data_IF_103962137517
#
_entry.id   IF_103962137517
#
_cell.length_a   1.000
_cell.length_b   1.000
_cell.length_c   1.000
_cell.angle_alpha   90.00
_cell.angle_beta   90.00
_cell.angle_gamma   90.00
#
_symmetry.space_group_name_H-M   'P 1'
#
loop_
_entity.id
_entity.type
_entity.pdbx_description
1 polymer ?
#
# COMPACT_ATOMS: atom_id res chain seq x y z
N UNK A 1 20.30 14.05 0.98
CA UNK A 1 19.77 14.06 2.37
C UNK A 1 20.13 12.70 2.95
N UNK A 2 19.37 11.30 2.46
CA UNK A 2 19.26 10.73 3.05
C UNK A 2 20.74 9.75 3.08
N UNK A 3 21.53 9.60 2.07
CA UNK A 3 23.28 9.26 1.84
C UNK A 3 23.98 10.37 2.96
N UNK A 4 23.98 11.57 3.32
CA UNK A 4 24.67 11.82 4.23
C UNK A 4 23.81 11.71 5.65
N UNK A 5 23.15 11.60 5.74
CA UNK A 5 22.67 10.49 7.27
C UNK A 5 22.96 9.33 7.65
N UNK A 6 22.81 8.61 6.46
CA UNK A 6 23.82 7.46 6.70
C UNK A 6 25.19 7.36 6.78
N UNK A 7 25.78 8.51 6.19
CA UNK A 7 27.25 8.53 6.63
C UNK A 7 27.39 9.12 7.79
N UNK A 8 27.35 9.77 8.32
CA UNK A 8 26.70 10.65 9.53
C UNK A 8 26.79 9.12 10.65
N UNK A 9 25.79 8.45 10.56
CA UNK A 9 25.65 7.33 11.54
C UNK A 9 26.46 6.40 11.37
N UNK A 10 27.29 6.11 10.03
CA UNK A 10 28.48 5.24 10.03
C UNK A 10 29.76 5.43 10.56
N UNK A 11 29.90 6.78 10.77
CA UNK A 11 31.37 7.62 11.06
C UNK A 11 31.24 7.54 12.76
N UNK A 12 30.01 7.39 13.17
CA UNK A 12 29.95 7.56 14.21
C UNK A 12 29.59 6.36 15.51
N UNK A 13 29.86 5.08 14.47
CA UNK A 13 29.89 3.60 14.62
C UNK A 13 28.59 3.15 14.83
N UNK A 14 27.39 3.63 14.49
CA UNK A 14 26.23 3.57 14.85
C UNK A 14 25.72 2.41 12.99
N UNK A 15 26.95 1.44 12.89
CA UNK A 15 26.78 1.01 11.69
C UNK A 15 25.12 0.07 11.28
N UNK A 16 23.92 0.92 10.94
CA UNK A 16 22.60 0.13 10.71
C UNK A 16 23.11 -0.79 9.53
N UNK A 17 22.36 -1.78 9.29
CA UNK A 17 22.54 -2.66 8.47
C UNK A 17 20.92 -2.24 7.17
N UNK A 18 22.39 -1.74 6.47
CA UNK A 18 21.60 -0.95 5.07
C UNK A 18 20.46 -1.63 4.46
N UNK A 19 19.80 -2.90 4.57
CA UNK A 19 19.20 -3.68 4.27
C UNK A 19 17.92 -3.62 5.64
N UNK A 20 18.32 -3.32 6.60
CA UNK A 20 17.16 -3.04 7.60
C UNK A 20 16.48 -1.61 7.24
N UNK A 21 17.73 -0.54 7.29
CA UNK A 21 17.06 0.63 7.25
C UNK A 21 16.60 0.64 6.09
N UNK A 22 16.34 0.48 4.63
CA UNK A 22 15.57 -0.11 3.55
C UNK A 22 14.35 -0.44 3.99
N UNK A 23 14.47 -1.33 4.66
CA UNK A 23 12.80 -1.81 4.59
C UNK A 23 12.46 -0.86 5.49
N UNK A 24 12.83 -0.20 6.50
CA UNK A 24 12.38 0.83 7.90
C UNK A 24 11.73 1.92 7.06
N UNK A 25 12.50 2.53 6.47
CA UNK A 25 12.01 3.59 5.04
C UNK A 25 10.76 3.21 4.54
N UNK A 26 11.09 2.09 3.76
CA UNK A 26 9.84 2.01 2.55
C UNK A 26 8.86 1.31 3.60
N UNK A 27 8.82 0.63 4.86
CA UNK A 27 7.50 0.69 6.11
C UNK A 27 7.55 1.96 5.99
N UNK A 28 7.85 3.34 6.61
CA UNK A 28 7.76 4.32 7.13
C UNK A 28 7.01 5.25 5.73
N UNK A 29 7.61 5.43 4.56
CA UNK A 29 6.80 5.64 3.68
C UNK A 29 5.27 5.11 3.09
N UNK A 30 5.01 3.90 3.25
CA UNK A 30 4.06 2.71 3.13
C UNK A 30 3.50 3.69 4.03
N UNK A 31 3.27 3.69 5.24
CA UNK A 31 2.35 3.87 6.51
C UNK A 31 2.32 5.15 6.41
N UNK A 32 2.88 6.45 5.98
CA UNK A 32 2.69 7.74 5.45
C UNK A 32 1.68 8.02 4.43
N UNK A 33 1.98 6.79 3.74
CA UNK A 33 0.28 7.26 2.46
C UNK A 33 -0.74 6.33 2.81
N UNK A 34 -0.42 5.11 3.74
CA UNK A 34 -1.72 4.54 4.64
C UNK A 34 -2.57 5.50 5.25
N UNK A 35 -1.66 6.66 5.85
CA UNK A 35 -2.75 7.50 6.86
C UNK A 35 -2.89 8.73 5.90
N UNK A 36 -2.73 9.03 4.53
CA UNK A 36 -3.50 9.72 3.91
C UNK A 36 -4.48 9.32 3.43
N UNK A 37 -3.89 8.20 2.74
CA UNK A 37 -5.33 7.99 2.44
C UNK A 37 -6.72 7.12 3.31
N UNK A 38 -6.16 6.78 4.45
CA UNK A 38 -7.64 6.74 5.72
C UNK A 38 -8.28 8.31 5.67
N UNK A 39 -7.46 9.42 5.84
CA UNK A 39 -8.03 10.67 6.30
C UNK A 39 -8.55 10.93 4.74
N UNK A 40 -8.61 10.69 3.51
CA UNK A 40 -9.24 11.02 2.11
C UNK A 40 -10.51 9.86 2.21
N UNK A 41 -10.57 8.92 2.83
CA UNK A 41 -11.63 7.92 2.90
C UNK A 41 -12.58 8.18 3.49
N UNK A 42 -12.35 8.83 5.03
CA UNK A 42 -13.24 9.66 5.49
C UNK A 42 -13.92 10.71 4.84
N UNK A 43 -13.15 11.71 4.26
CA UNK A 43 -14.05 12.90 3.58
C UNK A 43 -14.38 12.23 2.14
N UNK A 44 -14.71 11.05 1.19
CA UNK A 44 -15.17 10.17 1.06
C UNK A 44 -16.03 9.82 1.32
N UNK A 45 -16.62 9.68 2.85
CA UNK A 45 -17.35 8.74 3.41
C UNK A 45 -17.44 7.13 2.75
N UNK A 46 -16.31 6.87 2.73
CA UNK A 46 -15.56 5.60 1.83
C UNK A 46 -15.62 4.70 3.24
N UNK A 47 -16.17 3.37 3.53
CA UNK A 47 -16.21 2.70 4.56
C UNK A 47 -15.02 1.64 4.45
N UNK A 48 -14.29 2.28 5.32
CA UNK A 48 -12.68 1.65 5.16
C UNK A 48 -12.92 0.03 6.76
N UNK A 49 -14.11 -0.37 7.47
CA UNK A 49 -14.40 -1.29 7.86
C UNK A 49 -14.40 -2.95 7.47
N UNK A 50 -14.93 -2.56 6.43
CA UNK A 50 -14.60 -3.71 5.12
C UNK A 50 -13.55 -4.44 4.64
N UNK A 51 -13.06 -5.50 4.83
CA UNK A 51 -12.18 -6.66 4.66
C UNK A 51 -12.00 -6.04 2.92
N UNK A 52 -13.07 -5.87 2.21
CA UNK A 52 -12.53 -5.61 0.89
C UNK A 52 -11.88 -3.91 1.19
N UNK A 53 -12.69 -3.13 1.35
CA UNK A 53 -12.17 -1.68 1.77
C UNK A 53 -10.49 -2.03 2.00
N UNK A 54 -10.09 -2.54 2.90
CA UNK A 54 -8.61 -2.67 3.64
C UNK A 54 -7.65 -3.54 2.57
N UNK A 55 -8.37 -4.75 2.06
CA UNK A 55 -7.42 -5.32 0.59
C UNK A 55 -7.29 -4.17 -0.53
N UNK A 56 -8.44 -3.16 -0.66
CA UNK A 56 -8.02 -2.04 -1.93
C UNK A 56 -6.76 -1.33 -1.14
N UNK A 57 -7.22 -0.75 -0.27
CA UNK A 57 -6.14 0.16 0.44
C UNK A 57 -4.34 -0.12 0.35
N UNK A 58 -4.30 -1.48 1.17
CA UNK A 58 -3.29 -2.37 0.78
C UNK A 58 -2.92 -3.00 -0.51
N UNK A 59 -3.87 -2.98 -1.51
CA UNK A 59 -3.54 -3.01 -2.68
C UNK A 59 -2.71 -1.66 -3.61
N UNK A 60 -3.00 -0.81 -3.30
CA UNK A 60 -3.08 0.59 -3.42
C UNK A 60 -1.48 0.81 -2.98
N UNK A 61 -1.16 0.71 -1.80
CA UNK A 61 -0.21 0.98 -1.25
C UNK A 61 1.40 0.15 -1.56
N UNK A 62 0.63 -1.27 -2.31
CA UNK A 62 1.52 -2.25 -2.28
C UNK A 62 2.43 -2.21 -3.89
N UNK A 63 1.84 -0.92 -4.02
CA UNK A 63 2.68 -0.45 -5.87
C UNK A 63 4.44 0.00 -5.61
N UNK A 64 5.00 0.01 -6.19
CA UNK A 64 6.71 0.41 -5.95
C UNK A 64 6.45 1.71 -6.25
N UNK A 65 7.17 2.30 -5.18
CA UNK A 65 7.35 4.12 -5.46
C UNK A 65 5.86 4.98 -5.53
N UNK A 66 5.17 4.06 -4.94
CA UNK A 66 3.51 5.00 -4.67
C UNK A 66 3.56 6.69 -4.28
N UNK A 67 3.18 7.57 -4.50
CA UNK A 67 3.09 8.57 -3.62
C UNK A 67 2.06 9.18 -3.08
N UNK A 68 1.72 9.36 -1.84
CA UNK A 68 1.02 10.00 -0.87
C UNK A 68 -0.30 10.80 -2.12
N UNK A 69 0.38 11.11 -3.54
CA UNK A 69 -0.99 12.24 -4.18
C UNK A 69 -1.37 11.03 -5.30
N UNK A 70 -0.39 10.34 -5.76
CA UNK A 70 -0.59 8.72 -6.62
C UNK A 70 -1.82 7.84 -5.39
N UNK A 71 -1.44 7.94 -4.68
CA UNK A 71 -2.65 6.62 -3.93
C UNK A 71 -3.39 7.31 -3.73
N UNK A 72 -3.99 8.74 -3.55
CA UNK A 72 -5.01 9.34 -2.92
C UNK A 72 -5.91 9.74 -3.77
N UNK A 73 -5.14 9.66 -5.28
CA UNK A 73 -6.05 10.27 -6.65
C UNK A 73 -6.88 9.05 -7.28
N UNK A 74 -5.88 7.33 -7.07
CA UNK A 74 -6.59 6.06 -7.22
C UNK A 74 -7.42 5.75 -6.41
N UNK A 75 -7.57 6.17 -5.34
CA UNK A 75 -8.27 6.17 -4.27
C UNK A 75 -9.58 6.71 -4.27
N UNK A 76 -9.61 8.04 -4.61
CA UNK A 76 -10.52 8.93 -5.15
C UNK A 76 -11.62 8.66 -6.34
N UNK A 77 -10.44 7.96 -7.52
CA UNK A 77 -11.31 7.35 -8.45
C UNK A 77 -12.09 6.07 -8.29
N UNK A 78 -11.46 5.26 -7.51
CA UNK A 78 -11.88 3.80 -6.75
C UNK A 78 -13.10 4.49 -6.37
N UNK A 79 -13.33 5.18 -5.59
CA UNK A 79 -14.72 5.54 -4.76
C UNK A 79 -15.43 6.03 -5.88
N UNK A 80 -15.63 6.90 -6.73
CA UNK A 80 -16.22 7.37 -7.76
C UNK A 80 -16.52 6.77 -9.16
N UNK A 81 -16.13 5.69 -9.00
CA UNK A 81 -16.38 4.56 -10.03
C UNK A 81 -17.70 3.98 -9.40
N UNK A 82 -18.58 3.61 -10.74
CA UNK A 82 -19.44 2.42 -10.32
C UNK A 82 -19.17 1.21 -10.16
N UNK A 83 -20.26 0.26 -9.96
CA UNK A 83 -19.60 -1.10 -9.62
C UNK A 83 -18.99 -1.72 -10.47
N UNK A 84 -19.31 -1.48 -11.40
CA UNK A 84 -18.36 -2.24 -12.38
C UNK A 84 -17.54 -1.98 -12.82
N UNK A 85 -16.84 -0.67 -12.78
CA UNK A 85 -15.63 -0.05 -13.50
C UNK A 85 -14.79 -0.28 -11.69
N UNK A 86 -15.36 -0.20 -10.32
CA UNK A 86 -14.72 -0.34 -8.95
C UNK A 86 -14.32 -1.88 -8.93
N UNK A 87 -15.50 -2.80 -9.51
CA UNK A 87 -14.75 -4.51 -9.61
C UNK A 87 -13.64 -4.62 -10.85
N UNK A 88 -13.42 -4.13 -11.61
CA UNK A 88 -12.48 -4.57 -12.82
C UNK A 88 -11.22 -3.35 -12.57
N UNK A 89 -11.19 -2.21 -11.54
CA UNK A 89 -10.08 -1.27 -11.26
C UNK A 89 -9.42 -2.48 -9.47
N UNK A 90 -10.09 -3.03 -9.03
CA UNK A 90 -9.85 -3.39 -8.08
C UNK A 90 -9.20 -5.32 -8.43
N UNK A 91 -9.81 -5.74 -9.23
CA UNK A 91 -9.46 -7.19 -9.74
C UNK A 91 -7.57 -6.67 -10.43
N UNK A 92 -7.74 -5.42 -11.48
CA UNK A 92 -6.16 -4.97 -11.53
C UNK A 92 -4.96 -4.63 -10.69
N UNK A 93 -5.90 -3.75 -9.52
CA UNK A 93 -4.80 -3.62 -8.33
C UNK A 93 -4.51 -4.58 -8.06
N UNK A 94 -5.17 -5.70 -7.40
CA UNK A 94 -5.17 -7.03 -6.80
C UNK A 94 -3.92 -7.90 -7.60
N UNK A 95 -4.03 -8.11 -8.58
CA UNK A 95 -3.37 -8.48 -9.49
C UNK A 95 -1.77 -8.05 -9.75
N UNK A 96 -1.67 -6.83 -9.71
CA UNK A 96 -0.49 -5.66 -9.93
C UNK A 96 0.39 -6.00 -8.47
N UNK A 97 -0.69 -6.06 -7.11
CA UNK A 97 -0.37 -6.49 -5.86
C UNK A 97 0.57 -7.85 -5.58
N UNK A 98 -0.28 -8.76 -5.91
CA UNK A 98 0.15 -9.97 -5.88
C UNK A 98 1.60 -10.47 -6.62
N UNK A 99 1.75 -9.90 -7.58
CA UNK A 99 3.32 -10.24 -8.02
C UNK A 99 4.24 -9.43 -7.71
N UNK A 100 4.09 -8.39 -7.06
CA UNK A 100 4.77 -7.52 -6.39
C UNK A 100 5.08 -8.30 -4.67
N UNK A 101 4.02 -8.39 -4.29
CA UNK A 101 4.45 -8.66 -2.90
C UNK A 101 3.86 -10.12 -2.17
N UNK A 102 4.32 -10.61 -1.93
CA UNK A 102 3.97 -11.94 -1.13
C UNK A 102 3.28 -11.59 0.63
N UNK A 103 3.08 -11.08 1.11
CA UNK A 103 2.70 -10.10 2.10
C UNK A 103 1.42 -9.98 1.65
N UNK A 104 1.21 -8.75 0.81
CA UNK A 104 0.09 -8.75 0.38
C UNK A 104 -1.00 -10.10 -0.41
N UNK A 105 -0.48 -10.96 -0.61
CA UNK A 105 -1.06 -12.51 -1.04
C UNK A 105 -1.69 -13.47 0.22
N UNK A 106 -0.53 -13.13 1.32
CA UNK A 106 -1.22 -13.70 2.40
C UNK A 106 -2.48 -12.72 3.06
N UNK A 107 -2.45 -11.09 2.97
CA UNK A 107 -3.24 -10.70 3.39
C UNK A 107 -4.63 -10.94 2.79
N UNK A 108 -4.94 -10.81 1.56
CA UNK A 108 -6.06 -11.02 0.57
C UNK A 108 -6.72 -12.40 0.65
N UNK A 109 -5.76 -14.01 1.45
CA UNK A 109 -6.21 -15.44 1.39
C UNK A 109 -6.67 -15.04 2.84
N UNK A 110 -6.46 -13.92 4.23
CA UNK A 110 -6.50 -14.12 5.40
C UNK A 110 -7.80 -13.01 5.49
N UNK A 111 -7.99 -12.53 4.22
CA UNK A 111 -9.67 -11.17 4.22
C UNK A 111 -10.69 -12.11 3.70
N UNK A 112 -10.14 -13.36 3.14
CA UNK A 112 -11.60 -14.28 2.62
C UNK A 112 -11.52 -14.24 1.17
N UNK A 113 -10.68 -13.49 0.70
CA UNK A 113 -10.52 -12.79 -0.80
C UNK A 113 -9.85 -13.61 -2.33
N UNK A 114 -9.10 -14.45 -1.27
CA UNK A 114 -8.14 -15.13 -2.20
C UNK A 114 -8.60 -16.59 -2.54
N UNK A 115 -9.40 -16.69 -1.86
CA UNK A 115 -10.08 -18.49 -1.41
C UNK A 115 -10.59 -19.08 -3.62
N UNK A 116 -10.76 -17.56 -4.49
CA UNK A 116 -11.73 -17.93 -5.33
C UNK A 116 -11.16 -17.53 -6.36
N UNK A 117 -9.81 -17.33 -5.97
CA UNK A 117 -8.81 -16.70 -7.09
C UNK A 117 -7.12 -18.17 -7.55
N UNK A 118 -7.41 -19.34 -7.09
CA UNK A 118 -6.39 -19.80 -7.79
C UNK A 118 -7.35 -21.31 -8.20
N UNK A 119 -7.41 -20.74 -10.07
CA UNK A 119 -7.46 -21.36 -11.14
C UNK A 119 -6.50 -20.90 -11.83
#
# INVERSE_FOLDING_TARGET
MYQEVSQLLDDIGYAFDKHELKICTIRAQKNKVIKAMIVKAKELKFDISTNLAKSVLSAIVSQEEITEYQAIDTLTKYVLFDSKEQKEMRENLFLAAMRESEEFHIVMLLNGEGANRVV
#
